data_IF_824451417302
#
_entry.id   IF_824451417302
#
_cell.length_a   1.000
_cell.length_b   1.000
_cell.length_c   1.000
_cell.angle_alpha   90.00
_cell.angle_beta   90.00
_cell.angle_gamma   90.00
#
_symmetry.space_group_name_H-M   'P 1'
#
loop_
_entity.id
_entity.type
_entity.pdbx_description
1 polymer ?
#
# COMPACT_ATOMS: atom_id res chain seq x y z
N UNK A 1 -11.84 -6.63 -1.62
CA UNK A 1 -10.83 -6.43 -2.37
C UNK A 1 -9.79 -5.98 -1.88
N UNK A 2 -9.96 -5.39 -0.53
CA UNK A 2 -8.24 -5.38 0.43
C UNK A 2 -7.79 -6.90 0.43
N UNK A 3 -8.50 -7.97 0.59
CA UNK A 3 -7.77 -9.30 0.95
C UNK A 3 -7.15 -9.54 -0.19
N UNK A 4 -7.15 -9.42 -1.11
CA UNK A 4 -6.67 -9.49 -2.31
C UNK A 4 -5.22 -9.04 -2.99
N UNK A 5 -4.94 -7.34 -2.27
CA UNK A 5 -3.77 -6.91 -2.50
C UNK A 5 -2.80 -7.10 -1.71
N UNK A 6 -3.21 -8.13 0.02
CA UNK A 6 -2.25 -8.57 0.99
C UNK A 6 -1.96 -9.33 -0.08
N UNK A 7 -2.72 -10.62 -0.19
CA UNK A 7 -2.26 -12.21 -1.01
C UNK A 7 -1.11 -11.43 -2.40
N UNK A 8 -1.04 -10.22 -3.10
CA UNK A 8 -0.35 -10.33 -3.79
C UNK A 8 1.02 -9.55 -3.49
N UNK A 9 0.44 -8.78 -2.20
CA UNK A 9 2.14 -8.02 -1.79
C UNK A 9 2.72 -9.23 -1.26
N UNK A 10 2.16 -10.09 -0.40
CA UNK A 10 2.97 -11.61 -0.39
C UNK A 10 3.67 -12.45 -1.09
N UNK A 11 3.04 -12.59 -2.33
CA UNK A 11 3.16 -13.35 -3.18
C UNK A 11 4.56 -12.57 -4.20
N UNK A 12 4.62 -11.14 -4.11
CA UNK A 12 5.55 -10.29 -4.50
C UNK A 12 6.81 -10.51 -3.67
N UNK A 13 6.78 -10.34 -2.03
CA UNK A 13 7.49 -10.65 -1.34
C UNK A 13 8.29 -11.97 -1.24
N UNK A 14 7.63 -13.26 -1.70
CA UNK A 14 8.27 -14.13 -1.94
C UNK A 14 9.07 -14.39 -3.35
N UNK A 15 8.76 -13.22 -4.44
CA UNK A 15 9.22 -13.42 -5.65
C UNK A 15 10.31 -12.26 -6.18
N UNK A 16 10.54 -11.46 -4.71
CA UNK A 16 11.08 -10.00 -4.83
C UNK A 16 12.33 -9.98 -5.36
N UNK A 17 13.27 -10.88 -5.65
CA UNK A 17 14.52 -11.42 -6.44
C UNK A 17 14.28 -11.18 -7.88
N UNK A 18 12.96 -11.74 -8.42
CA UNK A 18 12.38 -11.52 -9.65
C UNK A 18 12.01 -11.16 -10.52
N UNK A 19 11.60 -9.97 -9.49
CA UNK A 19 10.96 -8.62 -9.90
C UNK A 19 11.68 -7.47 -10.23
N UNK A 20 11.31 -6.98 -11.40
CA UNK A 20 12.09 -5.79 -12.63
C UNK A 20 11.60 -4.49 -11.91
N UNK A 21 12.31 -2.88 -12.53
CA UNK A 21 11.63 -2.18 -12.03
C UNK A 21 10.54 -1.78 -11.85
N UNK A 22 10.21 -1.95 -13.05
CA UNK A 22 9.06 -1.93 -13.67
C UNK A 22 7.84 -2.28 -12.63
N UNK A 23 7.99 -3.82 -12.65
CA UNK A 23 6.93 -4.86 -12.05
C UNK A 23 6.77 -4.12 -10.24
N UNK A 24 8.35 -3.98 -9.95
CA UNK A 24 8.40 -2.68 -8.47
C UNK A 24 7.41 -1.73 -8.06
N UNK A 25 7.55 -1.18 -9.06
CA UNK A 25 6.75 0.58 -9.72
C UNK A 25 5.35 0.05 -9.52
N UNK A 26 5.00 -0.81 -10.42
CA UNK A 26 3.52 -1.27 -10.93
C UNK A 26 2.25 -1.72 -9.11
N UNK A 27 3.68 -2.56 -8.80
CA UNK A 27 3.10 -3.25 -7.18
C UNK A 27 3.23 -2.17 -6.68
N UNK A 28 3.82 -1.04 -6.71
CA UNK A 28 3.44 -0.07 -5.14
C UNK A 28 2.28 1.07 -6.00
N UNK A 29 2.33 1.46 -7.14
CA UNK A 29 1.15 2.33 -7.05
C UNK A 29 -0.06 1.41 -7.35
N UNK A 30 -0.49 -0.02 -7.32
CA UNK A 30 -1.11 -0.65 -7.27
C UNK A 30 -1.56 -0.81 -5.20
N UNK A 31 -0.59 -0.46 -4.66
CA UNK A 31 -0.87 -0.77 -3.46
C UNK A 31 -1.45 0.71 -2.73
N UNK A 32 -0.35 1.68 -3.44
CA UNK A 32 -1.01 2.96 -3.01
C UNK A 32 -2.40 3.37 -3.58
N UNK A 33 -3.09 2.41 -4.66
CA UNK A 33 -4.36 2.70 -4.70
C UNK A 33 -5.56 2.32 -3.94
N UNK A 34 -4.73 1.34 -3.55
CA UNK A 34 -5.78 0.75 -2.37
C UNK A 34 -5.79 1.44 -1.27
N UNK A 35 -4.55 1.45 -0.68
CA UNK A 35 -4.78 2.60 0.73
C UNK A 35 -5.86 3.89 0.31
N UNK A 36 -5.44 4.77 -0.94
CA UNK A 36 -6.46 5.57 -1.08
C UNK A 36 -7.57 5.13 -1.25
N UNK A 37 -8.40 4.02 -1.97
CA UNK A 37 -9.86 3.81 -1.44
C UNK A 37 -10.07 3.41 -0.29
N UNK A 38 -9.44 2.47 0.31
CA UNK A 38 -9.93 2.32 1.67
C UNK A 38 -9.86 3.83 2.29
N UNK A 39 -8.76 4.30 2.88
CA UNK A 39 -8.58 5.58 3.65
C UNK A 39 -10.55 6.31 2.98
N UNK A 40 -10.93 6.97 1.80
CA UNK A 40 -11.78 7.57 1.47
C UNK A 40 -12.88 6.43 1.55
N UNK A 41 -12.94 5.26 1.67
CA UNK A 41 -13.97 4.62 2.49
C UNK A 41 -14.43 4.39 3.74
N UNK A 42 -13.11 4.32 4.22
CA UNK A 42 -13.03 3.99 5.59
C UNK A 42 -13.19 5.12 6.83
N UNK A 43 -12.07 5.72 6.76
CA UNK A 43 -11.56 6.97 7.41
C UNK A 43 -12.69 8.09 6.84
N UNK A 44 -13.40 8.63 6.23
CA UNK A 44 -14.18 9.45 5.51
C UNK A 44 -15.48 9.84 6.75
N UNK A 45 -15.95 7.92 6.32
CA UNK A 45 -17.17 7.72 7.61
C UNK A 45 -16.76 8.02 9.07
N UNK A 46 -15.58 8.26 9.35
CA UNK A 46 -15.05 8.33 10.74
C UNK A 46 -14.64 9.89 11.17
N UNK A 47 -13.95 10.56 10.63
CA UNK A 47 -13.74 12.08 10.84
C UNK A 47 -13.51 12.58 9.77
N UNK A 48 -14.03 13.79 9.60
CA UNK A 48 -13.32 15.26 8.04
C UNK A 48 -11.81 15.49 8.70
N UNK A 49 -10.98 15.12 7.84
CA UNK A 49 -9.72 15.30 8.39
C UNK A 49 -8.69 14.09 8.26
N UNK A 50 -9.42 13.11 8.52
CA UNK A 50 -8.92 11.67 8.95
C UNK A 50 -8.21 11.37 7.40
N UNK A 51 -8.90 11.70 6.41
CA UNK A 51 -7.93 11.25 4.64
C UNK A 51 -6.91 12.37 4.84
N UNK A 52 -6.63 13.30 5.21
CA UNK A 52 -5.36 13.85 5.10
C UNK A 52 -4.10 13.02 4.97
N UNK A 53 -4.03 13.00 6.11
CA UNK A 53 -2.43 12.34 6.21
C UNK A 53 -2.49 10.35 4.99
N UNK A 54 -3.32 10.34 4.68
CA UNK A 54 -3.32 9.22 3.45
C UNK A 54 -3.39 9.96 2.18
N UNK A 55 -3.75 10.98 2.02
CA UNK A 55 -3.61 11.60 0.53
C UNK A 55 -2.02 12.20 0.79
N UNK A 56 -1.20 12.71 1.79
CA UNK A 56 -0.36 13.28 1.98
C UNK A 56 0.76 12.09 1.83
N UNK A 57 0.51 10.71 2.57
CA UNK A 57 1.47 9.47 2.46
C UNK A 57 1.25 8.70 0.74
N UNK A 58 0.21 8.75 0.12
CA UNK A 58 0.12 8.35 -1.47
C UNK A 58 0.74 9.29 -1.99
N UNK A 59 0.86 11.12 -1.83
CA UNK A 59 1.46 11.54 -2.72
C UNK A 59 2.65 11.46 -2.57
N UNK A 60 3.02 11.08 -1.33
CA UNK A 60 5.20 12.03 -0.88
C UNK A 60 5.40 10.26 -1.29
N UNK A 61 4.61 9.30 -1.46
CA UNK A 61 5.20 7.36 -2.03
C UNK A 61 4.95 7.77 -3.37
N UNK A 62 4.07 8.44 -4.07
CA UNK A 62 3.98 8.19 -5.09
C UNK A 62 5.50 9.36 -6.08
N UNK A 63 5.62 10.37 -5.73
CA UNK A 63 6.37 11.34 -5.89
C UNK A 63 8.10 10.57 -5.60
N UNK A 64 8.13 9.78 -4.76
CA UNK A 64 9.35 9.10 -4.34
C UNK A 64 9.58 7.36 -5.03
N UNK A 65 8.58 6.80 -6.07
CA UNK A 65 8.08 5.96 -6.27
C UNK A 65 9.52 5.27 -7.33
N UNK A 66 10.19 6.34 -8.12
CA UNK A 66 11.48 5.57 -9.57
C UNK A 66 12.61 5.46 -7.97
N UNK A 67 12.85 5.96 -6.90
CA UNK A 67 13.47 6.09 -5.73
C UNK A 67 13.12 4.43 -5.11
N UNK A 68 12.08 4.34 -4.66
CA UNK A 68 11.59 2.84 -3.96
C UNK A 68 11.88 1.96 -4.61
N UNK A 69 11.81 1.93 -6.43
CA UNK A 69 11.88 0.78 -7.14
C UNK A 69 12.85 0.41 -7.24
N UNK A 70 14.16 1.60 -7.05
CA UNK A 70 15.72 1.30 -6.93
C UNK A 70 16.48 1.20 -5.83
N UNK A 71 15.70 0.81 -4.89
CA UNK A 71 16.10 -0.02 -3.44
C UNK A 71 16.69 -1.44 -3.47
N UNK A 72 17.01 -1.35 -2.26
CA UNK A 72 17.98 -3.04 -2.28
C UNK A 72 16.49 -3.42 -1.67
N UNK A 73 16.69 -5.46 -2.21
CA UNK A 73 15.75 -6.27 -1.77
C UNK A 73 14.98 -5.81 -0.99
N UNK A 74 16.17 -6.17 0.33
CA UNK A 74 15.83 -6.13 2.00
C UNK A 74 15.23 -4.38 2.18
N UNK A 75 15.28 -3.60 1.62
CA UNK A 75 14.70 -2.10 2.20
C UNK A 75 13.41 -2.41 1.10
N UNK A 76 13.27 -2.57 0.02
CA UNK A 76 11.94 -3.08 -0.69
C UNK A 76 11.08 -3.52 0.12
N UNK A 77 11.46 -4.64 0.49
CA UNK A 77 10.57 -6.09 0.97
C UNK A 77 10.28 -5.09 2.34
N UNK A 78 10.83 -4.57 3.90
CA UNK A 78 10.81 -4.29 4.84
C UNK A 78 9.23 -3.04 4.03
N UNK A 79 9.55 -2.36 3.52
CA UNK A 79 8.70 -1.28 2.62
C UNK A 79 7.61 -1.87 2.66
N UNK A 80 7.28 -2.77 1.53
CA UNK A 80 6.56 -3.74 1.51
C UNK A 80 5.31 -4.20 2.74
N UNK A 81 6.04 -4.19 3.87
CA UNK A 81 5.69 -4.79 4.63
C UNK A 81 4.88 -4.15 5.84
N UNK A 82 5.49 -2.33 6.17
CA UNK A 82 5.07 -1.84 6.96
C UNK A 82 3.41 -0.81 6.08
N UNK A 83 3.16 -1.34 4.24
CA UNK A 83 2.36 -1.10 3.40
C UNK A 83 1.05 -1.69 4.07
N UNK A 84 1.74 -3.14 3.78
CA UNK A 84 0.84 -4.62 4.14
C UNK A 84 -0.21 -4.16 5.51
N UNK A 85 0.97 -3.65 6.42
CA UNK A 85 0.20 -3.52 7.83
C UNK A 85 -0.89 -1.82 7.67
N UNK A 86 -0.11 -0.71 7.10
CA UNK A 86 -1.25 0.45 7.04
C UNK A 86 -2.88 -0.51 6.24
N UNK A 87 -2.46 -1.22 5.23
CA UNK A 87 -3.77 -2.28 4.58
C UNK A 87 -4.68 -2.61 5.76
N UNK A 88 -3.60 -3.26 6.11
CA UNK A 88 -4.31 -4.77 7.13
C UNK A 88 -5.09 -3.37 8.46
N UNK A 89 -4.68 -2.08 8.96
CA UNK A 89 -5.20 -1.85 9.72
C UNK A 89 -6.74 -0.93 9.12
N UNK A 90 -6.46 -0.33 8.30
CA UNK A 90 -7.55 0.44 7.36
C UNK A 90 -8.78 -0.73 6.98
N UNK A 91 -8.35 -1.86 6.58
CA UNK A 91 -9.05 -3.28 6.66
C UNK A 91 -10.21 -3.09 8.31
N UNK A 92 -9.06 -3.35 9.02
CA UNK A 92 -9.57 -3.88 10.60
C UNK A 92 -10.50 -2.51 11.33
N UNK A 93 -10.34 -1.54 10.34
CA UNK A 93 -10.98 -0.04 10.74
C UNK A 93 -12.65 -0.10 9.93
N UNK A 94 -12.61 -0.93 8.71
CA UNK A 94 -14.05 -0.56 7.89
C UNK A 94 -15.01 -1.23 8.92
N UNK A 95 -16.15 -1.54 8.46
CA UNK A 95 -17.21 -1.98 9.00
C UNK A 95 -16.83 -3.87 8.37
N UNK A 96 -16.89 -4.41 9.81
CA UNK A 96 -17.32 -5.97 9.86
C UNK A 96 -18.41 -6.45 8.69
N UNK A 97 -18.19 -6.72 7.26
CA UNK A 97 -19.57 -7.29 6.57
C UNK A 97 -19.47 -8.66 7.98
N UNK A 98 -20.79 -8.18 8.64
CA UNK A 98 -21.15 -9.30 9.40
C UNK A 98 -21.99 -10.18 8.16
#
# INVERSE_FOLDING_TARGET
MSLAIIVQVQEAIISLPLLDREQRMALFLRLLSEIEFLGKTVLASLEPGACVWIDNLVATVSAGLPEIAEMGDSEFQFLLTEFEKVVSTLVSLGPIAG
#
